data_IF_111435503362
#
_entry.id   IF_111435503362
#
_cell.length_a   1.000
_cell.length_b   1.000
_cell.length_c   1.000
_cell.angle_alpha   90.00
_cell.angle_beta   90.00
_cell.angle_gamma   90.00
#
_symmetry.space_group_name_H-M   'P 1'
#
loop_
_entity.id
_entity.type
_entity.pdbx_description
1 polymer ?
#
# COMPACT_ATOMS: atom_id res chain seq x y z
N UNK A 1 1.00 -18.56 -1.21
CA UNK A 1 0.72 -17.43 -1.14
C UNK A 1 0.52 -16.37 -2.51
N UNK A 2 1.51 -16.52 -3.06
CA UNK A 2 1.61 -15.66 -4.60
C UNK A 2 0.84 -16.28 -5.59
N UNK A 3 0.40 -17.39 -5.72
CA UNK A 3 -0.64 -17.52 -6.56
C UNK A 3 -1.77 -16.95 -6.30
N UNK A 4 -1.97 -16.52 -5.14
CA UNK A 4 -3.04 -16.22 -4.83
C UNK A 4 -3.39 -14.00 -4.96
N UNK A 5 -1.93 -14.14 -5.11
CA UNK A 5 -1.70 -12.13 -5.96
C UNK A 5 -1.77 -12.51 -7.51
N UNK A 6 -1.62 -13.18 -8.09
CA UNK A 6 -1.53 -13.15 -9.12
C UNK A 6 -2.60 -12.62 -9.97
N UNK A 7 -2.39 -12.34 -11.21
CA UNK A 7 -3.22 -11.49 -11.72
C UNK A 7 -4.56 -10.47 -11.11
N UNK A 8 -3.59 -10.14 -9.87
CA UNK A 8 -5.02 -9.30 -8.92
C UNK A 8 -4.18 -8.02 -8.71
N UNK A 9 -4.95 -7.20 -8.31
CA UNK A 9 -4.58 -5.75 -7.47
C UNK A 9 -4.30 -5.46 -6.26
N UNK A 10 -3.45 -5.60 -5.66
CA UNK A 10 -3.31 -5.79 -4.13
C UNK A 10 -3.19 -4.55 -3.69
N UNK A 11 -3.88 -4.30 -2.36
CA UNK A 11 -4.53 -3.13 -1.83
C UNK A 11 -4.28 -3.36 -0.30
N UNK A 12 -3.38 -2.30 0.14
CA UNK A 12 -3.01 -2.94 1.95
C UNK A 12 -2.51 -1.10 2.48
N UNK A 13 -2.16 -1.92 3.48
CA UNK A 13 -1.05 -0.71 4.06
C UNK A 13 0.26 -0.88 4.24
N UNK A 14 0.94 -0.36 3.63
CA UNK A 14 3.09 -0.09 3.73
C UNK A 14 3.05 -1.79 3.13
N UNK A 15 1.90 -2.73 2.51
CA UNK A 15 2.64 -3.79 1.55
C UNK A 15 3.84 -3.97 1.17
N UNK A 16 5.19 -3.12 0.98
CA UNK A 16 5.77 -3.21 0.45
C UNK A 16 6.84 -3.53 1.76
N UNK A 17 6.46 -3.34 2.86
CA UNK A 17 7.31 -4.00 3.67
C UNK A 17 7.09 -5.46 3.86
N UNK A 18 5.94 -6.15 3.48
CA UNK A 18 5.41 -7.43 3.98
C UNK A 18 6.13 -8.16 2.48
N UNK A 19 6.34 -7.68 1.25
CA UNK A 19 6.40 -8.18 0.19
C UNK A 19 7.72 -8.23 0.51
N UNK A 20 8.88 -7.19 0.77
CA UNK A 20 10.67 -7.55 1.63
C UNK A 20 10.51 -8.37 2.01
N UNK A 21 9.83 -8.76 3.29
CA UNK A 21 10.02 -10.06 4.68
C UNK A 21 9.51 -10.89 3.60
N UNK A 22 8.64 -10.99 2.92
CA UNK A 22 8.31 -12.60 2.26
C UNK A 22 9.40 -12.97 1.00
N UNK A 23 10.02 -11.89 0.38
CA UNK A 23 10.90 -12.28 -0.76
C UNK A 23 10.19 -12.13 -2.30
N UNK A 24 9.29 -11.27 -2.49
CA UNK A 24 7.77 -11.54 -3.51
C UNK A 24 7.82 -9.77 -4.05
N UNK A 25 8.81 -10.18 -5.34
CA UNK A 25 8.36 -9.10 -6.06
C UNK A 25 6.91 -8.85 -7.14
N UNK A 26 6.26 -7.80 -6.78
CA UNK A 26 5.03 -7.41 -7.71
C UNK A 26 5.11 -5.88 -8.41
N UNK A 27 4.59 -5.82 -9.43
CA UNK A 27 4.93 -4.66 -10.74
C UNK A 27 4.49 -3.49 -9.87
N UNK A 28 4.82 -2.30 -9.41
CA UNK A 28 3.84 -0.94 -8.20
C UNK A 28 2.99 -0.73 -9.13
N UNK A 29 2.35 -1.07 -10.59
CA UNK A 29 1.52 -0.72 -11.43
C UNK A 29 0.16 -1.58 -10.69
N UNK A 30 0.62 -2.80 -9.94
CA UNK A 30 -0.20 -4.24 -9.24
C UNK A 30 -0.75 -3.34 -7.73
N UNK A 31 0.12 -2.74 -7.18
CA UNK A 31 -0.09 -2.27 -5.68
C UNK A 31 -0.84 -1.13 -5.69
N UNK A 32 -1.46 -1.04 -4.64
CA UNK A 32 -2.27 0.54 -4.14
C UNK A 32 -2.08 0.40 -2.87
N UNK A 33 -0.82 1.12 -2.16
CA UNK A 33 -0.25 1.16 -0.90
C UNK A 33 -1.15 2.20 0.12
N UNK A 34 -2.30 2.36 0.56
CA UNK A 34 -2.98 2.74 1.34
C UNK A 34 -1.68 3.87 1.91
N UNK A 35 -1.21 4.11 2.65
CA UNK A 35 -0.27 4.41 3.44
C UNK A 35 0.36 5.93 2.90
N UNK A 36 1.05 5.73 1.47
CA UNK A 36 1.07 6.65 0.40
C UNK A 36 -0.13 7.27 -0.75
N UNK A 37 -1.10 7.09 -0.39
CA UNK A 37 -2.50 7.36 -1.32
C UNK A 37 -2.59 8.66 -1.22
N UNK A 38 -2.53 9.56 -2.03
CA UNK A 38 -2.86 11.15 -2.00
C UNK A 38 -3.93 10.91 -1.82
N UNK A 39 -4.74 10.73 -2.41
CA UNK A 39 -6.79 11.08 -2.11
C UNK A 39 -6.64 10.34 -0.50
N UNK A 40 -5.97 9.05 0.10
CA UNK A 40 -6.24 8.99 1.24
C UNK A 40 -6.06 10.15 2.38
N UNK A 41 -4.86 10.62 2.02
CA UNK A 41 -4.09 11.97 2.89
C UNK A 41 -4.81 13.15 2.83
N UNK A 42 -5.53 13.64 1.26
CA UNK A 42 -6.75 14.46 1.60
C UNK A 42 -7.62 14.42 2.13
N UNK A 43 -8.11 13.10 2.17
CA UNK A 43 -9.34 12.92 3.27
C UNK A 43 -9.51 13.47 4.72
N UNK A 44 -8.32 12.83 4.79
CA UNK A 44 -8.16 12.77 6.57
C UNK A 44 -7.02 13.80 7.11
N UNK A 45 -7.10 15.42 6.25
CA UNK A 45 -6.39 16.16 6.65
C UNK A 45 -4.85 16.36 6.91
N UNK A 46 -4.59 14.96 6.18
CA UNK A 46 -3.42 14.63 6.66
C UNK A 46 -1.95 15.51 5.63
N UNK A 47 -0.63 16.04 6.26
CA UNK A 47 0.25 16.68 5.89
C UNK A 47 0.82 15.92 4.32
N UNK A 48 0.84 16.35 3.44
CA UNK A 48 0.54 15.96 1.59
C UNK A 48 2.37 15.40 1.89
N UNK A 49 3.26 15.49 3.14
CA UNK A 49 4.45 15.45 3.24
C UNK A 49 5.00 13.83 3.58
N UNK A 50 3.77 13.18 4.59
CA UNK A 50 4.21 11.96 5.55
C UNK A 50 3.06 10.37 5.02
N UNK A 51 2.82 9.80 5.01
CA UNK A 51 3.09 8.44 4.88
C UNK A 51 1.89 8.52 6.27
N UNK A 52 -0.02 8.21 6.32
CA UNK A 52 -0.89 8.38 7.06
C UNK A 52 -0.48 7.21 7.79
N UNK A 53 -0.97 7.15 9.16
CA UNK A 53 -0.87 5.77 9.76
C UNK A 53 -1.92 4.98 9.71
N UNK A 54 -1.80 3.53 9.94
CA UNK A 54 -3.29 3.02 9.70
C UNK A 54 -4.47 3.60 10.81
N UNK A 55 -4.43 4.01 11.97
CA UNK A 55 -5.36 4.23 12.79
C UNK A 55 -5.75 5.86 12.52
N UNK A 56 -5.32 6.45 11.57
CA UNK A 56 -5.88 7.58 10.81
C UNK A 56 -6.54 7.40 10.12
N UNK A 57 -6.83 6.30 9.36
CA UNK A 57 -7.44 5.61 7.95
C UNK A 57 -8.72 5.16 8.45
#
# INVERSE_FOLDING_TARGET
IVNILTGKIIVGHAVFNDFRVLNISVPPQMIRDTCSSRLLRELHNGSTRCSVSLKKL
#
